data_IF_880832976654
#
_entry.id   IF_880832976654
#
_cell.length_a   1.000
_cell.length_b   1.000
_cell.length_c   1.000
_cell.angle_alpha   90.00
_cell.angle_beta   90.00
_cell.angle_gamma   90.00
#
_symmetry.space_group_name_H-M   'P 1'
#
loop_
_entity.id
_entity.type
_entity.pdbx_description
1 polymer ?
#
# COMPACT_ATOMS: atom_id res chain seq x y z
N UNK A 1 -29.83 -19.79 -28.36
CA UNK A 1 -29.67 -19.90 -26.93
C UNK A 1 -30.70 -20.47 -26.14
N UNK A 2 -30.17 -21.12 -25.18
CA UNK A 2 -31.41 -21.53 -24.15
C UNK A 2 -30.66 -21.34 -22.61
N UNK A 3 -31.49 -20.93 -21.76
CA UNK A 3 -31.29 -20.17 -20.32
C UNK A 3 -31.14 -21.48 -19.89
N UNK A 4 -29.84 -21.11 -19.05
CA UNK A 4 -28.69 -22.47 -17.88
C UNK A 4 -29.44 -22.20 -16.86
N UNK A 5 -30.67 -21.85 -16.13
CA UNK A 5 -31.81 -21.86 -15.31
C UNK A 5 -32.93 -22.37 -15.43
N UNK A 6 -33.64 -22.05 -16.21
CA UNK A 6 -35.29 -22.47 -16.95
C UNK A 6 -35.30 -23.54 -17.79
N UNK A 7 -34.21 -23.51 -18.95
CA UNK A 7 -33.90 -24.46 -20.21
C UNK A 7 -34.63 -23.93 -21.29
N UNK A 8 -35.46 -23.00 -21.15
CA UNK A 8 -36.36 -22.74 -22.15
C UNK A 8 -35.44 -21.90 -23.19
N UNK A 9 -35.99 -21.72 -24.39
CA UNK A 9 -34.93 -20.98 -25.61
C UNK A 9 -35.32 -19.50 -25.40
N UNK A 10 -34.20 -18.35 -25.27
CA UNK A 10 -33.80 -16.91 -25.14
C UNK A 10 -34.79 -16.44 -26.25
N UNK A 11 -35.49 -15.66 -26.13
CA UNK A 11 -36.22 -14.96 -26.89
C UNK A 11 -35.77 -13.59 -26.69
N UNK A 12 -34.83 -13.28 -27.51
CA UNK A 12 -34.25 -11.30 -27.33
C UNK A 12 -32.83 -11.35 -26.65
N UNK A 13 -32.17 -10.57 -25.82
CA UNK A 13 -30.73 -10.43 -25.46
C UNK A 13 -30.90 -11.17 -24.13
N UNK A 14 -29.26 -12.09 -24.49
CA UNK A 14 -29.90 -12.84 -23.42
C UNK A 14 -29.05 -12.14 -22.14
N UNK A 15 -29.09 -12.62 -20.60
CA UNK A 15 -28.88 -11.48 -19.61
C UNK A 15 -27.30 -12.38 -18.95
N UNK A 16 -26.07 -12.12 -18.57
CA UNK A 16 -25.46 -12.65 -17.78
C UNK A 16 -25.61 -12.26 -16.45
N UNK A 17 -25.70 -13.40 -15.41
CA UNK A 17 -26.21 -13.18 -14.25
C UNK A 17 -25.35 -13.93 -13.24
N UNK A 18 -24.89 -13.42 -12.13
CA UNK A 18 -24.29 -14.43 -11.41
C UNK A 18 -25.21 -14.65 -10.16
N UNK A 19 -25.51 -15.92 -10.46
CA UNK A 19 -26.73 -17.08 -9.46
C UNK A 19 -25.94 -17.81 -8.81
N UNK A 20 -25.87 -17.88 -7.33
CA UNK A 20 -25.27 -18.96 -6.37
C UNK A 20 -23.68 -18.91 -6.54
N UNK A 21 -22.88 -17.74 -6.61
CA UNK A 21 -21.68 -18.00 -7.22
C UNK A 21 -21.24 -18.51 -8.83
N UNK A 22 -22.24 -18.97 -9.61
CA UNK A 22 -22.14 -19.07 -11.28
C UNK A 22 -22.30 -17.93 -11.85
N UNK A 23 -21.89 -17.25 -13.23
CA UNK A 23 -21.83 -17.03 -14.35
C UNK A 23 -22.69 -17.31 -14.59
N UNK A 24 -23.53 -17.31 -15.10
CA UNK A 24 -25.26 -17.98 -16.36
C UNK A 24 -25.29 -17.17 -17.07
N UNK A 25 -25.65 -17.81 -18.06
CA UNK A 25 -26.75 -16.98 -19.33
C UNK A 25 -27.89 -17.26 -19.05
N UNK A 26 -28.89 -16.17 -18.94
CA UNK A 26 -30.11 -16.71 -17.99
C UNK A 26 -31.16 -15.64 -19.59
N UNK A 27 -32.12 -16.29 -19.27
CA UNK A 27 -33.64 -14.84 -19.78
C UNK A 27 -34.11 -13.83 -19.35
N UNK A 28 -34.75 -12.92 -19.49
CA UNK A 28 -35.02 -11.76 -18.88
C UNK A 28 -35.90 -11.77 -17.33
N UNK A 29 -36.28 -13.05 -17.81
CA UNK A 29 -37.21 -13.69 -16.27
C UNK A 29 -36.53 -14.17 -15.45
N UNK A 30 -35.63 -14.78 -15.62
CA UNK A 30 -34.43 -15.34 -14.90
C UNK A 30 -33.38 -14.83 -14.22
N UNK A 31 -32.80 -13.60 -14.85
CA UNK A 31 -31.86 -12.28 -14.45
C UNK A 31 -32.15 -11.60 -13.19
N UNK A 32 -33.74 -12.07 -13.01
CA UNK A 32 -34.33 -10.88 -11.84
C UNK A 32 -33.96 -12.05 -10.37
N UNK A 33 -33.73 -13.43 -10.63
CA UNK A 33 -32.98 -14.45 -9.39
C UNK A 33 -31.96 -13.55 -9.20
N UNK A 34 -31.07 -13.35 -9.84
CA UNK A 34 -29.41 -13.54 -9.56
C UNK A 34 -29.32 -11.84 -9.63
N UNK A 35 -27.49 -11.78 -9.47
CA UNK A 35 -26.92 -10.22 -9.83
C UNK A 35 -26.90 -10.40 -11.11
N UNK A 36 -27.36 -9.20 -12.29
CA UNK A 36 -26.92 -8.63 -12.93
C UNK A 36 -25.84 -8.26 -13.47
N UNK A 37 -24.43 -8.40 -13.86
CA UNK A 37 -23.27 -8.28 -14.35
C UNK A 37 -23.58 -7.50 -15.68
N UNK A 38 -23.38 -5.87 -15.46
CA UNK A 38 -23.30 -5.17 -16.63
C UNK A 38 -21.55 -5.67 -16.95
N UNK A 39 -21.32 -5.80 -18.19
CA UNK A 39 -19.56 -6.44 -18.54
C UNK A 39 -19.95 -5.45 -19.26
N UNK A 40 -19.27 -3.89 -18.88
CA UNK A 40 -19.14 -2.76 -19.92
C UNK A 40 -18.01 -3.29 -21.09
N UNK A 41 -18.35 -3.62 -22.27
CA UNK A 41 -18.01 -3.51 -23.39
C UNK A 41 -16.62 -3.01 -23.80
N UNK A 42 -15.88 -4.09 -23.00
CA UNK A 42 -14.06 -4.01 -23.62
C UNK A 42 -14.20 -3.86 -24.78
N UNK A 43 -13.96 -2.70 -25.38
CA UNK A 43 -13.49 -2.57 -26.91
C UNK A 43 -12.92 -2.86 -27.32
N UNK A 44 -13.43 -3.74 -28.60
CA UNK A 44 -12.58 -5.27 -29.26
C UNK A 44 -11.64 -4.13 -30.13
N UNK A 45 -10.83 -4.69 -29.99
CA UNK A 45 -9.56 -4.37 -31.54
C UNK A 45 -9.93 -5.03 -32.58
N UNK A 46 -9.94 -3.98 -33.17
CA UNK A 46 -10.38 -3.72 -34.70
C UNK A 46 -9.32 -4.91 -35.45
N UNK A 47 -9.57 -5.86 -35.88
CA UNK A 47 -8.43 -6.53 -36.93
C UNK A 47 -8.98 -6.69 -38.05
N UNK A 48 -7.87 -6.13 -39.18
CA UNK A 48 -8.02 -6.57 -40.42
C UNK A 48 -9.16 -6.41 -41.73
N UNK A 49 -8.86 -5.37 -42.35
CA UNK A 49 -8.58 -5.97 -43.46
C UNK A 49 -7.82 -4.78 -44.61
N UNK A 50 -7.14 -5.14 -45.45
CA UNK A 50 -6.11 -4.39 -46.17
C UNK A 50 -6.54 -4.07 -48.04
N UNK A 51 -6.04 -2.27 -48.38
CA UNK A 51 -5.66 -2.32 -49.64
C UNK A 51 -5.03 -0.45 -49.50
N UNK A 52 -3.81 -0.59 -50.14
CA UNK A 52 -3.44 0.53 -51.52
C UNK A 52 -3.78 1.59 -51.19
N UNK A 53 -3.06 2.73 -50.84
CA UNK A 53 -2.33 3.02 -51.62
C UNK A 53 -1.19 4.57 -50.71
N UNK A 54 0.25 4.66 -50.88
CA UNK A 54 0.78 5.29 -51.39
C UNK A 54 0.72 7.14 -50.91
N UNK A 55 1.98 7.11 -50.29
CA UNK A 55 2.89 8.66 -50.70
C UNK A 55 3.72 8.67 -48.94
N UNK A 56 4.98 8.91 -49.76
CA UNK A 56 6.44 9.31 -48.37
C UNK A 56 6.34 10.17 -47.98
N UNK A 57 7.52 10.29 -47.30
CA UNK A 57 7.56 10.13 -45.69
C UNK A 57 7.97 11.07 -44.82
N UNK A 58 7.79 11.37 -44.10
CA UNK A 58 8.07 12.19 -42.36
C UNK A 58 8.69 11.55 -41.57
N UNK A 59 10.01 11.86 -40.93
CA UNK A 59 9.64 11.10 -39.46
C UNK A 59 9.23 11.12 -38.27
N UNK A 60 8.35 10.46 -37.78
CA UNK A 60 7.98 10.99 -36.40
C UNK A 60 8.57 9.30 -35.56
N UNK A 61 8.96 10.48 -34.41
CA UNK A 61 10.01 9.43 -33.17
C UNK A 61 9.27 8.98 -32.79
N UNK A 62 9.71 7.75 -32.93
CA UNK A 62 9.26 6.39 -31.83
C UNK A 62 9.81 6.77 -30.23
N UNK A 63 8.78 6.45 -29.58
CA UNK A 63 8.35 6.19 -28.25
C UNK A 63 8.44 4.89 -27.76
N UNK A 64 8.65 4.16 -27.74
CA UNK A 64 8.88 2.43 -27.68
C UNK A 64 7.73 2.22 -26.78
N UNK A 65 6.90 2.11 -26.77
CA UNK A 65 5.73 1.77 -25.52
C UNK A 65 5.67 0.17 -25.36
N UNK A 66 6.99 -0.49 -24.71
CA UNK A 66 6.57 -1.59 -24.36
C UNK A 66 5.39 -2.32 -23.40
N UNK A 67 4.41 -3.26 -23.86
CA UNK A 67 3.72 -2.93 -22.56
C UNK A 67 3.43 -4.62 -22.57
N UNK A 68 4.73 -5.19 -22.32
CA UNK A 68 4.51 -6.66 -21.33
C UNK A 68 5.52 -6.58 -20.43
N UNK A 69 4.93 -7.45 -19.34
CA UNK A 69 4.94 -8.19 -18.44
C UNK A 69 6.08 -7.49 -17.33
N UNK A 70 6.38 -7.03 -15.81
CA UNK A 70 6.41 -7.50 -14.64
C UNK A 70 5.49 -8.24 -13.91
N UNK A 71 5.35 -9.00 -14.05
CA UNK A 71 4.44 -10.53 -12.51
C UNK A 71 6.64 -10.36 -12.19
N UNK A 72 6.56 -9.57 -10.59
CA UNK A 72 7.44 -9.90 -10.17
C UNK A 72 6.90 -10.11 -8.55
N UNK A 73 6.95 -11.54 -8.30
CA UNK A 73 7.06 -11.90 -6.85
C UNK A 73 8.22 -11.24 -5.83
N UNK A 74 7.88 -10.82 -5.00
CA UNK A 74 9.00 -11.30 -3.82
C UNK A 74 10.03 -10.06 -3.92
N UNK A 75 9.60 -9.01 -3.15
CA UNK A 75 10.73 -7.93 -2.25
C UNK A 75 10.00 -8.20 -1.18
N UNK A 76 10.57 -8.73 0.09
CA UNK A 76 9.91 -9.13 1.43
C UNK A 76 10.03 -8.06 2.29
N UNK A 77 9.05 -6.78 1.75
CA UNK A 77 8.77 -6.20 3.38
C UNK A 77 7.38 -5.79 3.65
N UNK A 78 7.64 -6.70 4.44
CA UNK A 78 6.11 -6.62 4.98
C UNK A 78 5.20 -5.16 5.40
N UNK A 79 4.70 -4.63 4.13
CA UNK A 79 3.92 -3.20 4.08
C UNK A 79 3.01 -4.06 4.91
N UNK A 80 2.76 -2.64 5.73
CA UNK A 80 1.37 -3.23 6.60
C UNK A 80 0.21 -3.12 6.23
N UNK A 81 -0.65 -4.30 6.59
CA UNK A 81 -2.06 -4.74 6.16
C UNK A 81 -2.85 -3.39 6.55
N UNK A 82 -3.27 -2.88 5.75
CA UNK A 82 -4.16 -1.28 6.06
C UNK A 82 -3.24 -0.18 5.94
N UNK A 83 -2.09 0.16 5.67
CA UNK A 83 -1.53 1.02 5.09
C UNK A 83 -2.15 2.26 4.71
N UNK A 84 -3.23 1.87 4.04
CA UNK A 84 -4.23 3.12 3.11
C UNK A 84 -4.77 3.56 4.05
N UNK A 85 -5.31 3.25 5.11
CA UNK A 85 -6.44 3.68 6.64
C UNK A 85 -5.52 4.80 7.05
N UNK A 86 -4.38 3.34 7.34
CA UNK A 86 -3.32 4.57 8.12
C UNK A 86 -2.52 6.02 7.56
N UNK A 87 -2.33 5.69 6.59
CA UNK A 87 -2.06 6.99 5.58
C UNK A 87 -2.96 8.21 6.07
N UNK A 88 -4.67 8.14 5.23
CA UNK A 88 -5.59 8.84 5.58
C UNK A 88 -5.44 9.50 6.66
N UNK A 89 -5.73 8.28 7.76
CA UNK A 89 -6.29 8.74 8.97
C UNK A 89 -4.96 9.60 9.82
N UNK A 90 -3.67 9.74 9.47
CA UNK A 90 -2.75 10.17 9.59
C UNK A 90 -2.86 11.67 8.71
N UNK A 91 -3.00 11.58 7.61
CA UNK A 91 -3.03 13.04 6.66
C UNK A 91 -4.00 14.10 6.96
N UNK A 92 -5.37 13.09 7.41
CA UNK A 92 -6.13 13.44 8.40
C UNK A 92 -6.13 14.38 9.78
N UNK A 93 -5.57 14.23 10.25
CA UNK A 93 -4.85 14.18 11.99
C UNK A 93 -3.97 15.39 11.96
N UNK A 94 -3.57 15.39 10.86
CA UNK A 94 -2.13 16.65 10.28
C UNK A 94 -3.12 17.43 9.74
N UNK A 95 -4.48 17.51 9.38
CA UNK A 95 -4.91 18.50 8.49
C UNK A 95 -4.68 18.81 6.91
N UNK A 96 -3.82 17.66 6.44
CA UNK A 96 -3.21 18.33 5.09
C UNK A 96 -4.29 17.87 3.60
N UNK A 97 -4.08 18.29 3.13
CA UNK A 97 -4.56 17.79 1.68
C UNK A 97 -4.20 17.44 1.06
N UNK A 98 -4.24 16.41 -0.31
CA UNK A 98 -3.01 15.37 -0.79
C UNK A 98 -2.76 16.42 -1.71
N UNK A 99 -3.08 17.79 -2.02
CA UNK A 99 -1.82 18.34 -2.55
C UNK A 99 -0.34 19.00 -1.99
N UNK A 100 -0.91 19.34 -0.53
CA UNK A 100 -0.06 19.71 0.53
C UNK A 100 0.84 18.42 0.81
N UNK A 101 0.79 17.91 1.19
CA UNK A 101 1.04 15.86 1.12
C UNK A 101 2.15 15.46 0.10
N UNK A 102 1.59 15.96 -1.42
CA UNK A 102 1.98 16.00 -2.46
C UNK A 102 3.88 16.71 -2.74
N UNK A 103 3.07 17.91 -1.93
CA UNK A 103 4.21 19.53 -2.02
C UNK A 103 5.37 18.63 -1.07
N UNK A 104 4.86 18.29 0.55
CA UNK A 104 5.82 17.76 0.81
C UNK A 104 6.73 16.71 0.78
N UNK A 105 6.50 15.68 0.04
CA UNK A 105 6.99 14.48 0.34
C UNK A 105 7.71 14.40 -1.68
N UNK A 106 7.03 15.56 -2.38
CA UNK A 106 7.45 15.43 -3.94
C UNK A 106 6.97 14.35 -4.73
N UNK A 107 5.61 13.99 -4.15
CA UNK A 107 5.08 12.73 -5.37
C UNK A 107 3.35 13.54 -5.53
N UNK A 108 2.95 12.96 -7.28
CA UNK A 108 1.86 13.43 -7.62
C UNK A 108 0.70 13.13 -6.87
N UNK A 109 -0.14 14.00 -7.47
CA UNK A 109 -1.38 13.91 -6.06
C UNK A 109 -2.07 12.71 -6.40
N UNK A 110 -2.24 12.29 -7.56
CA UNK A 110 -2.53 11.06 -8.27
C UNK A 110 -1.92 10.14 -7.76
N UNK A 111 -0.70 9.93 -7.62
CA UNK A 111 -0.10 8.79 -6.86
C UNK A 111 -0.68 9.02 -5.26
N UNK A 112 -0.84 9.62 -4.59
CA UNK A 112 -1.73 9.25 -3.36
C UNK A 112 -2.62 9.31 -2.89
N UNK A 113 -3.64 9.43 -4.34
CA UNK A 113 -5.04 9.09 -4.06
C UNK A 113 -5.23 7.29 -4.75
N UNK A 114 -3.92 7.14 -5.41
CA UNK A 114 -4.06 5.84 -6.04
C UNK A 114 -3.11 4.79 -4.71
N UNK A 115 -2.79 5.35 -3.67
CA UNK A 115 -2.21 4.56 -2.31
C UNK A 115 -3.55 4.52 -1.11
N UNK A 116 -3.84 5.51 -1.19
CA UNK A 116 -5.26 6.08 -0.38
C UNK A 116 -6.25 5.04 -0.51
N UNK A 117 -6.54 4.39 -1.98
CA UNK A 117 -7.15 3.64 -2.68
C UNK A 117 -7.04 1.74 -2.47
N UNK A 118 -5.69 1.77 -2.26
CA UNK A 118 -5.40 0.56 -2.49
C UNK A 118 -4.81 0.03 -3.76
N UNK A 119 -5.00 0.89 -4.84
CA UNK A 119 -5.08 0.69 -5.97
C UNK A 119 -2.99 0.35 -6.38
N UNK A 120 -2.35 1.18 -6.21
CA UNK A 120 -0.86 0.87 -6.20
C UNK A 120 -0.59 0.82 -4.58
N UNK A 121 0.83 -0.30 -4.65
CA UNK A 121 1.43 -0.35 -3.66
C UNK A 121 2.41 0.91 -3.70
N UNK A 122 2.94 1.35 -2.40
CA UNK A 122 4.10 2.65 -2.51
C UNK A 122 5.55 1.62 -2.63
N UNK A 123 6.33 2.42 -3.36
CA UNK A 123 7.84 2.13 -3.55
C UNK A 123 8.43 1.99 -2.20
N UNK A 124 9.38 1.27 -1.57
CA UNK A 124 10.10 1.31 -0.53
C UNK A 124 10.64 3.25 0.15
N UNK A 125 11.36 3.46 -1.12
CA UNK A 125 11.10 5.19 -0.79
C UNK A 125 10.25 6.02 -0.96
N UNK A 126 8.93 5.32 -0.96
CA UNK A 126 7.81 6.70 -0.99
C UNK A 126 7.15 6.53 0.18
N UNK A 127 7.16 4.73 0.65
CA UNK A 127 6.92 4.73 1.76
C UNK A 127 7.69 4.95 3.38
N UNK A 128 9.27 5.20 2.96
CA UNK A 128 9.60 5.98 3.96
C UNK A 128 9.75 7.55 4.13
N UNK A 129 9.27 8.13 3.10
CA UNK A 129 9.12 9.36 2.72
C UNK A 129 7.91 9.66 3.76
N UNK A 130 6.90 8.86 3.13
CA UNK A 130 5.61 9.27 3.94
C UNK A 130 5.72 8.67 5.39
N UNK A 131 6.35 7.43 5.80
CA UNK A 131 6.39 7.71 7.20
C UNK A 131 7.21 9.17 8.04
N UNK A 132 8.37 9.47 7.83
CA UNK A 132 8.44 10.69 8.30
C UNK A 132 8.23 11.91 7.95
N UNK A 133 6.97 12.29 6.73
CA UNK A 133 6.18 13.23 6.34
C UNK A 133 4.81 13.20 7.10
N UNK A 134 4.13 12.23 7.92
CA UNK A 134 3.27 11.74 8.24
C UNK A 134 3.63 11.09 10.12
N UNK A 135 4.52 11.06 10.27
CA UNK A 135 5.42 10.33 11.29
C UNK A 135 4.82 9.23 12.02
N UNK A 136 4.13 8.41 10.91
CA UNK A 136 3.34 7.02 11.59
C UNK A 136 4.03 5.78 11.15
N UNK A 137 4.24 4.62 11.65
CA UNK A 137 4.96 3.48 10.83
C UNK A 137 3.93 2.80 10.28
N UNK A 138 4.45 2.89 8.58
CA UNK A 138 4.22 1.99 7.93
C UNK A 138 4.80 0.59 7.46
N UNK A 139 6.20 0.95 7.43
CA UNK A 139 6.97 -0.18 7.59
C UNK A 139 7.23 -0.75 8.94
N UNK A 140 6.89 -2.40 9.14
CA UNK A 140 7.44 -3.28 10.27
C UNK A 140 9.24 -3.59 10.21
N UNK A 141 10.00 -2.60 10.84
CA UNK A 141 10.89 -3.84 10.94
C UNK A 141 11.22 -4.69 11.70
N UNK A 142 11.63 -5.65 11.54
CA UNK A 142 11.70 -6.73 12.78
C UNK A 142 12.47 -6.10 13.74
N UNK A 143 11.50 -5.80 14.85
CA UNK A 143 12.64 -5.52 16.86
C UNK A 143 13.67 -4.36 16.26
N UNK A 144 12.98 -2.66 16.56
CA UNK A 144 13.69 -2.43 17.37
C UNK A 144 13.05 -1.92 18.31
N UNK A 145 12.87 -2.42 19.50
CA UNK A 145 12.01 -2.03 21.00
C UNK A 145 11.80 -0.25 20.80
N UNK A 146 10.62 -0.07 21.24
CA UNK A 146 10.60 1.56 21.70
C UNK A 146 11.30 1.32 23.11
N UNK A 147 12.22 1.61 23.59
CA UNK A 147 12.98 1.97 25.03
C UNK A 147 12.16 3.21 25.06
N UNK A 148 11.40 3.81 25.75
CA UNK A 148 11.24 4.83 26.21
C UNK A 148 12.49 5.72 26.94
N UNK A 149 12.92 6.91 26.67
CA UNK A 149 14.05 7.76 27.05
C UNK A 149 13.34 7.88 28.48
N UNK A 150 13.71 6.99 29.56
CA UNK A 150 13.63 7.17 30.82
C UNK A 150 15.32 7.69 31.37
N UNK A 151 15.55 9.50 32.04
CA UNK A 151 16.53 9.96 32.20
C UNK A 151 17.08 8.74 33.29
N UNK A 152 18.33 8.44 32.99
CA UNK A 152 18.93 7.95 34.79
C UNK A 152 20.66 8.51 34.87
N UNK A 153 20.98 9.05 35.63
CA UNK A 153 21.70 10.25 36.08
C UNK A 153 23.02 9.05 35.74
N UNK A 154 24.06 10.33 35.41
CA UNK A 154 25.59 9.76 35.27
C UNK A 154 26.35 9.32 36.30
N UNK A 155 26.31 8.08 37.02
CA UNK A 155 26.72 7.13 38.07
C UNK A 155 28.35 7.23 37.19
N UNK A 156 29.24 7.89 37.98
CA UNK A 156 30.78 8.12 37.59
C UNK A 156 30.76 6.25 38.24
N UNK A 157 31.12 5.76 37.06
CA UNK A 157 32.27 4.51 37.59
C UNK A 157 33.05 4.96 38.31
N UNK A 158 33.42 4.90 39.63
CA UNK A 158 34.54 5.07 40.06
C UNK A 158 34.51 4.25 41.16
N UNK A 159 35.71 3.54 40.70
CA UNK A 159 36.47 2.15 41.20
C UNK A 159 36.51 2.20 42.51
N UNK A 160 35.97 1.66 43.26
CA UNK A 160 36.77 1.97 44.65
C UNK A 160 37.84 0.49 44.90
N UNK A 161 39.26 1.52 44.63
CA UNK A 161 40.06 0.25 45.00
C UNK A 161 40.35 0.41 46.30
N UNK A 162 41.36 -0.88 46.99
CA UNK A 162 41.28 -1.41 48.00
C UNK A 162 41.94 -0.33 48.95
N UNK A 163 42.74 1.09 48.33
CA UNK A 163 43.12 1.88 49.29
C UNK A 163 42.11 2.60 50.04
N UNK A 164 40.78 2.60 49.57
CA UNK A 164 39.46 3.52 50.10
C UNK A 164 39.12 2.66 51.41
N UNK A 165 39.71 1.72 51.57
CA UNK A 165 39.11 0.87 52.78
C UNK A 165 39.76 1.08 54.27
N UNK A 166 41.03 1.71 54.19
CA UNK A 166 41.58 2.22 55.12
C UNK A 166 41.39 3.27 56.15
N UNK A 167 40.76 4.27 55.42
CA UNK A 167 40.25 5.90 55.30
C UNK A 167 38.81 4.93 56.91
N UNK A 168 38.03 4.23 56.64
CA UNK A 168 36.90 4.32 57.45
C UNK A 168 37.18 4.11 59.29
N UNK A 169 38.70 3.68 59.67
CA UNK A 169 38.45 3.00 61.01
C UNK A 169 39.72 3.99 61.48
N UNK A 170 39.75 5.10 61.00
CA UNK A 170 40.30 6.44 61.96
C UNK A 170 39.50 7.30 62.79
N UNK A 171 38.30 6.81 63.04
CA UNK A 171 37.62 8.02 63.45
C UNK A 171 36.30 7.37 64.41
N UNK A 172 36.52 6.45 65.06
CA UNK A 172 35.73 6.01 66.33
C UNK A 172 36.17 4.69 67.16
N UNK A 173 37.35 5.54 67.84
CA UNK A 173 37.84 4.81 69.42
C UNK A 173 38.37 5.89 70.15
N UNK A 174 37.88 7.14 70.41
CA UNK A 174 38.16 7.54 71.63
C UNK A 174 36.44 8.51 71.92
N UNK A 175 36.62 8.66 73.12
CA UNK A 175 35.40 9.45 73.77
C UNK A 175 34.24 7.84 74.16
N UNK A 176 34.02 7.44 75.25
CA UNK A 176 33.32 7.05 76.11
C UNK A 176 34.01 6.57 77.30
N UNK A 177 33.84 7.59 78.91
CA UNK A 177 34.17 7.43 80.07
C UNK A 177 32.88 6.09 80.26
#
# INVERSE_FOLDING_TARGET
>A
MRCEVCGRKIYGKPTRAMIEGAKLTVCSECAKHGTIIWEEPKQKHKLSEPAAAKTMPKPVIKPQGVAAQHKTVENELELVEDFDVKIRLAREKMGLTHEDLGKKINEKVSVLKKIETRKIKPDDRLAAKLEHALKIKLLVPPSEEKVPKAAVPKTSNRELTLGDLIKLDKGKAEEKS
#
